data_IF_786045474369
#
_entry.id   IF_786045474369
#
_cell.length_a   1.000
_cell.length_b   1.000
_cell.length_c   1.000
_cell.angle_alpha   90.00
_cell.angle_beta   90.00
_cell.angle_gamma   90.00
#
_symmetry.space_group_name_H-M   'P 1'
#
loop_
_entity.id
_entity.type
_entity.pdbx_description
1 polymer ?
#
# COMPACT_ATOMS: atom_id res chain seq x y z
N UNK A 1 -22.45 10.89 -25.41
CA UNK A 1 -22.42 11.69 -23.93
C UNK A 1 -21.30 11.08 -23.39
N UNK A 2 -20.43 12.01 -23.34
CA UNK A 2 -18.90 11.53 -23.03
C UNK A 2 -18.80 11.59 -21.38
N UNK A 3 -18.19 10.49 -20.73
CA UNK A 3 -18.26 10.51 -19.30
C UNK A 3 -17.02 11.58 -19.04
N UNK A 4 -17.58 12.05 -18.30
CA UNK A 4 -16.46 13.35 -17.55
C UNK A 4 -15.75 12.79 -16.56
N UNK A 5 -14.46 12.12 -16.73
CA UNK A 5 -13.78 10.99 -15.65
C UNK A 5 -13.42 12.57 -14.90
N UNK A 6 -14.22 12.30 -13.80
CA UNK A 6 -13.91 13.63 -12.60
C UNK A 6 -12.79 12.44 -11.62
N UNK A 7 -11.25 13.34 -12.06
CA UNK A 7 -10.85 12.58 -10.78
C UNK A 7 -11.04 13.00 -9.56
N UNK A 8 -11.13 12.03 -8.87
CA UNK A 8 -11.88 12.49 -7.66
C UNK A 8 -10.62 12.33 -6.43
N UNK A 9 -10.29 13.34 -5.71
CA UNK A 9 -9.13 13.82 -4.62
C UNK A 9 -9.61 12.25 -3.77
N UNK A 10 -8.41 11.79 -2.88
CA UNK A 10 -8.14 10.91 -2.19
C UNK A 10 -7.60 11.60 -0.57
N UNK A 11 -7.88 11.70 0.81
CA UNK A 11 -7.45 12.05 1.31
C UNK A 11 -6.72 11.45 2.62
N UNK A 12 -5.46 11.62 3.15
CA UNK A 12 -4.65 10.81 3.72
C UNK A 12 -5.21 11.53 5.57
N UNK A 13 -6.18 10.64 6.24
CA UNK A 13 -5.78 10.99 7.33
C UNK A 13 -5.27 10.07 8.26
N UNK A 14 -4.14 11.02 9.11
CA UNK A 14 -2.68 10.68 9.61
C UNK A 14 -1.94 9.50 8.68
N UNK A 15 -2.14 8.07 9.00
CA UNK A 15 -1.29 7.10 7.88
C UNK A 15 -2.73 6.35 7.75
N UNK A 16 -3.93 6.62 7.53
CA UNK A 16 -4.75 6.10 6.57
C UNK A 16 -5.43 6.59 5.21
N UNK A 17 -4.99 6.07 4.11
CA UNK A 17 -6.03 6.61 2.99
C UNK A 17 -6.86 6.73 2.85
N UNK A 18 -8.24 7.17 2.16
CA UNK A 18 -9.50 7.68 2.39
C UNK A 18 -9.99 8.05 1.04
N UNK A 19 -10.95 7.15 0.20
CA UNK A 19 -11.39 7.81 -0.98
C UNK A 19 -12.73 6.64 -1.20
N UNK A 20 -13.83 7.54 -1.46
CA UNK A 20 -14.93 7.54 -2.30
C UNK A 20 -15.49 6.08 -0.95
N UNK A 21 -15.16 5.79 0.19
CA UNK A 21 -15.55 5.00 1.26
C UNK A 21 -14.31 3.69 1.31
N UNK A 22 -13.51 3.81 0.36
CA UNK A 22 -12.20 2.79 0.07
C UNK A 22 -11.26 3.16 0.95
N UNK A 23 -10.87 2.82 2.24
CA UNK A 23 -9.31 2.58 2.94
C UNK A 23 -8.40 1.54 2.60
N UNK A 24 -7.59 2.45 2.84
CA UNK A 24 -5.91 1.57 2.57
C UNK A 24 -5.24 2.37 4.00
N UNK A 25 -4.47 1.51 4.20
CA UNK A 25 -3.30 1.13 5.11
C UNK A 25 -2.31 0.58 4.68
N UNK A 26 -0.99 0.89 5.02
CA UNK A 26 0.29 0.27 4.45
C UNK A 26 1.10 -0.32 5.73
N UNK A 27 1.50 -1.98 5.85
CA UNK A 27 1.91 -2.24 7.11
C UNK A 27 3.45 -2.74 6.22
N UNK A 28 4.33 -2.48 7.80
CA UNK A 28 5.41 -3.94 7.42
C UNK A 28 5.73 -4.33 7.20
N UNK A 29 6.33 -4.93 6.59
CA UNK A 29 6.79 -6.78 7.12
C UNK A 29 8.39 -7.04 6.70
N UNK A 30 8.95 -7.69 7.27
CA UNK A 30 10.50 -8.13 7.27
C UNK A 30 10.46 -8.94 5.68
N UNK A 31 11.72 -9.37 5.19
CA UNK A 31 12.12 -9.18 3.96
C UNK A 31 12.21 -10.88 4.23
N UNK A 32 12.64 -11.21 5.32
CA UNK A 32 13.43 -12.71 5.31
C UNK A 32 12.03 -13.49 5.80
N UNK A 33 10.76 -12.52 6.28
CA UNK A 33 9.41 -13.47 6.54
C UNK A 33 8.47 -13.10 5.44
N UNK A 34 8.48 -12.70 4.09
CA UNK A 34 7.89 -12.29 3.11
C UNK A 34 8.05 -14.03 2.53
N UNK A 35 6.70 -14.07 2.31
CA UNK A 35 6.69 -15.44 1.21
C UNK A 35 5.23 -15.58 0.23
N UNK A 36 5.23 -15.73 -0.70
CA UNK A 36 3.89 -15.28 -1.86
C UNK A 36 2.84 -16.48 -1.33
N UNK A 37 1.75 -15.47 -1.21
CA UNK A 37 0.92 -16.66 -0.73
C UNK A 37 0.30 -17.06 0.87
N UNK A 38 1.85 -16.79 1.38
CA UNK A 38 1.47 -17.43 3.01
C UNK A 38 0.78 -16.21 3.72
N UNK A 39 0.18 -16.75 4.89
CA UNK A 39 -0.71 -15.50 5.80
C UNK A 39 0.80 -14.45 6.79
N UNK A 40 1.20 -13.73 6.23
CA UNK A 40 1.77 -12.44 6.64
C UNK A 40 1.45 -11.88 7.75
N UNK A 41 2.69 -11.61 8.57
CA UNK A 41 2.76 -10.95 10.34
C UNK A 41 3.12 -9.04 9.84
N UNK A 42 2.83 -8.64 10.62
CA UNK A 42 3.39 -7.08 10.31
C UNK A 42 3.72 -6.70 11.23
N UNK A 43 5.08 -6.16 11.33
CA UNK A 43 5.62 -5.00 12.59
C UNK A 43 4.66 -3.54 12.90
N UNK A 44 3.53 -3.53 12.31
CA UNK A 44 2.61 -2.13 12.31
C UNK A 44 2.62 -1.86 11.09
N UNK A 45 1.96 -0.30 10.93
CA UNK A 45 1.35 -0.02 9.84
C UNK A 45 2.52 1.44 9.50
N UNK A 46 2.78 1.54 8.47
CA UNK A 46 3.91 1.90 7.79
C UNK A 46 3.33 3.89 8.34
N UNK A 47 4.10 4.68 8.61
CA UNK A 47 3.52 5.99 8.58
C UNK A 47 3.76 6.63 7.17
N UNK A 48 2.56 7.27 6.47
CA UNK A 48 2.62 7.80 5.37
C UNK A 48 2.61 8.65 5.67
N UNK A 49 3.27 10.03 4.19
CA UNK A 49 3.61 11.44 4.18
C UNK A 49 2.77 11.90 2.90
N UNK A 50 1.80 12.66 2.73
CA UNK A 50 1.41 13.30 1.67
C UNK A 50 2.20 14.32 0.74
N UNK A 51 2.69 14.29 -0.58
CA UNK A 51 3.46 15.48 -1.13
C UNK A 51 2.77 15.26 -2.46
N UNK A 52 2.05 16.44 -2.66
CA UNK A 52 0.76 15.99 -3.77
C UNK A 52 0.38 15.36 -3.83
N UNK A 53 0.38 14.12 -5.59
CA UNK A 53 -0.13 12.97 -5.95
C UNK A 53 0.89 11.94 -5.37
N UNK A 54 2.10 12.13 -4.93
CA UNK A 54 2.87 10.99 -3.74
C UNK A 54 2.40 10.94 -2.77
N UNK A 55 2.17 9.53 -2.23
CA UNK A 55 2.43 8.86 -0.75
C UNK A 55 3.48 8.72 -0.57
N UNK A 56 4.96 8.69 0.67
CA UNK A 56 5.84 8.56 0.53
C UNK A 56 5.42 7.79 1.75
N UNK A 57 6.36 6.27 1.63
CA UNK A 57 6.23 5.52 2.70
C UNK A 57 7.42 4.98 3.20
N UNK A 58 8.38 4.99 4.19
CA UNK A 58 9.47 4.77 4.90
C UNK A 58 9.33 2.85 4.50
N UNK A 59 10.40 2.71 3.55
CA UNK A 59 11.38 1.15 3.75
C UNK A 59 12.07 1.40 3.51
N UNK A 60 12.79 0.20 4.45
CA UNK A 60 14.42 -0.03 4.35
C UNK A 60 15.01 -1.22 3.75
N UNK A 61 15.99 -1.35 3.62
CA UNK A 61 16.66 -2.36 2.30
C UNK A 61 16.20 -3.84 2.90
N UNK A 62 15.91 -3.70 3.98
CA UNK A 62 15.23 -5.52 4.49
C UNK A 62 13.58 -5.70 4.75
N UNK A 63 12.75 -4.82 4.62
CA UNK A 63 11.72 -4.43 4.79
C UNK A 63 11.31 -4.64 3.37
N UNK A 64 9.80 -5.29 3.34
CA UNK A 64 8.56 -5.20 2.28
C UNK A 64 7.04 -4.58 3.09
N UNK A 65 6.39 -4.00 2.05
CA UNK A 65 5.51 -3.62 2.31
C UNK A 65 4.24 -4.48 2.13
N UNK A 66 3.16 -4.77 2.84
CA UNK A 66 1.55 -4.94 2.20
C UNK A 66 0.25 -3.63 2.55
N UNK A 67 -0.38 -3.65 1.36
CA UNK A 67 -1.57 -2.79 1.37
C UNK A 67 -2.72 -3.55 1.94
N UNK A 68 -3.76 -3.02 2.74
CA UNK A 68 -4.62 -3.84 3.15
C UNK A 68 -5.36 -2.70 2.92
N UNK A 69 -7.26 -3.22 2.46
CA UNK A 69 -8.01 -2.48 2.09
C UNK A 69 -9.36 -2.80 2.30
N UNK A 70 -10.04 -1.96 2.62
CA UNK A 70 -11.76 -2.39 3.09
C UNK A 70 -12.51 -1.17 3.16
N UNK A 71 -13.98 -1.52 2.65
CA UNK A 71 -14.69 -0.21 2.31
C UNK A 71 -15.80 -0.74 3.29
N UNK A 72 -16.59 0.73 3.28
CA UNK A 72 -17.94 0.83 4.17
C UNK A 72 -19.07 -0.08 3.17
N UNK A 73 -19.99 -0.27 3.96
CA UNK A 73 -20.82 -1.25 3.38
C UNK A 73 -21.73 -0.14 2.73
N UNK A 74 -22.31 0.81 3.18
CA UNK A 74 -23.14 1.57 2.67
C UNK A 74 -21.93 2.07 1.41
N UNK A 75 -21.16 2.13 1.07
CA UNK A 75 -20.21 2.41 -0.06
C UNK A 75 -20.37 1.91 -1.45
N UNK A 76 -20.77 -0.04 -0.99
CA UNK A 76 -21.39 -0.52 -2.14
C UNK A 76 -19.97 -1.13 -2.18
N UNK A 77 -19.84 -3.02 -2.59
CA UNK A 77 -18.70 -3.25 -3.07
C UNK A 77 -18.77 -3.08 -4.17
N UNK A 78 -17.15 -3.71 -4.70
CA UNK A 78 -16.74 -3.92 -5.87
C UNK A 78 -15.61 -2.92 -6.50
N UNK A 79 -15.11 -2.08 -5.12
CA UNK A 79 -13.70 -1.09 -5.27
C UNK A 79 -12.44 -1.98 -6.21
N UNK A 80 -11.82 -1.22 -7.33
CA UNK A 80 -10.63 -2.05 -7.88
C UNK A 80 -9.65 -1.57 -7.01
N UNK A 81 -8.66 -1.92 -6.58
CA UNK A 81 -6.99 -1.15 -6.50
C UNK A 81 -6.35 -1.99 -7.35
N UNK A 82 -5.19 -1.26 -8.13
CA UNK A 82 -4.09 -1.85 -8.71
C UNK A 82 -3.20 -1.05 -8.34
N UNK A 83 -1.80 -2.24 -8.60
CA UNK A 83 -0.66 -1.76 -8.10
C UNK A 83 0.72 -2.07 -9.34
N UNK A 84 0.89 -0.96 -9.55
CA UNK A 84 2.08 -1.30 -10.84
C UNK A 84 3.03 -0.85 -10.87
N UNK A 85 4.52 -1.55 -10.37
CA UNK A 85 6.19 -1.38 -10.63
C UNK A 85 6.25 -1.46 -12.09
N UNK A 86 6.06 -0.11 -12.53
CA UNK A 86 7.12 0.32 -13.61
C UNK A 86 7.70 -0.20 -14.41
N UNK A 87 9.00 0.06 -13.27
CA UNK A 87 10.68 -0.13 -13.56
C UNK A 87 10.67 -2.20 -13.90
N UNK A 88 9.78 -2.72 -13.56
CA UNK A 88 10.17 -4.06 -13.39
C UNK A 88 9.05 -4.55 -14.01
N UNK A 89 7.70 -4.03 -15.08
CA UNK A 89 6.56 -4.64 -15.49
C UNK A 89 5.97 -5.51 -14.48
N UNK A 90 5.89 -5.10 -13.21
CA UNK A 90 5.27 -6.45 -12.17
C UNK A 90 3.94 -5.72 -12.14
N UNK A 91 2.83 -6.78 -11.66
CA UNK A 91 1.32 -5.17 -11.22
C UNK A 91 0.92 -6.29 -10.35
N UNK A 92 -0.05 -6.23 -9.69
CA UNK A 92 -0.77 -6.94 -9.00
C UNK A 92 -2.47 -5.92 -8.93
N UNK A 93 -3.43 -6.55 -8.68
CA UNK A 93 -4.80 -6.07 -8.79
C UNK A 93 -5.69 -6.94 -7.82
N UNK A 94 -6.56 -6.26 -7.67
CA UNK A 94 -7.97 -6.89 -6.41
C UNK A 94 -8.99 -6.10 -6.78
N UNK A 95 -10.34 -6.72 -6.48
CA UNK A 95 -11.39 -6.43 -6.22
C UNK A 95 -12.13 -6.55 -4.70
N UNK A 96 -12.61 -5.95 -4.08
CA UNK A 96 -13.32 -5.72 -2.99
C UNK A 96 -14.36 -6.54 -3.11
N UNK A 97 -15.40 -7.01 -2.11
CA UNK A 97 -14.83 -7.42 -0.88
C UNK A 97 -13.66 -9.22 -0.90
N UNK A 98 -13.77 -10.17 -2.12
CA UNK A 98 -13.07 -11.36 -1.47
C UNK A 98 -11.18 -11.04 -1.61
N UNK A 99 -11.03 -9.97 -1.87
CA UNK A 99 -9.75 -9.64 -1.58
C UNK A 99 -9.10 -8.47 -0.53
N UNK A 100 -8.93 -8.20 0.38
CA UNK A 100 -8.53 -6.59 0.86
C UNK A 100 -7.08 -6.72 1.41
N UNK A 101 -6.20 -7.05 0.46
CA UNK A 101 -4.50 -7.32 1.18
C UNK A 101 -3.83 -7.48 -0.68
N UNK A 102 -2.81 -6.88 -0.67
CA UNK A 102 -1.73 -6.98 -1.75
C UNK A 102 -0.42 -6.70 -0.79
N UNK A 103 -0.25 -8.24 -1.26
CA UNK A 103 1.30 -8.59 -0.67
C UNK A 103 2.73 -8.62 -1.73
N UNK A 104 2.43 -9.04 -2.78
CA UNK A 104 3.31 -9.69 -3.95
C UNK A 104 2.53 -8.77 -5.05
N UNK A 105 3.40 -7.94 -6.28
CA UNK A 105 3.13 -8.10 -8.00
C UNK A 105 3.70 -9.68 -7.94
N UNK A 106 3.20 -9.33 -9.13
CA UNK A 106 3.35 -10.99 -10.10
C UNK A 106 4.20 -9.91 -11.73
N UNK A 107 4.96 -10.46 -11.67
CA UNK A 107 6.22 -10.26 -12.96
C UNK A 107 5.53 -10.68 -14.49
N UNK A 108 5.96 -10.52 -15.74
CA UNK A 108 5.53 -10.55 -16.64
C UNK A 108 5.86 -12.61 -16.75
N UNK A 109 6.24 -13.10 -16.12
CA UNK A 109 6.22 -14.87 -15.71
C UNK A 109 5.99 -15.13 -14.60
N UNK A 110 4.95 -14.70 -14.23
CA UNK A 110 4.26 -15.15 -13.04
C UNK A 110 5.18 -15.06 -11.80
N UNK A 111 6.20 -15.00 -11.75
CA UNK A 111 6.76 -14.87 -10.54
C UNK A 111 6.37 -13.87 -9.53
N UNK A 112 5.87 -14.01 -8.09
CA UNK A 112 5.58 -12.78 -7.23
C UNK A 112 6.83 -12.60 -6.47
N UNK A 113 6.60 -11.43 -6.60
CA UNK A 113 7.95 -10.18 -6.17
C UNK A 113 7.13 -9.63 -5.05
N UNK A 114 7.89 -9.16 -3.79
CA UNK A 114 7.55 -7.84 -2.56
C UNK A 114 7.23 -6.98 -3.18
N UNK A 115 6.65 -5.92 -2.69
CA UNK A 115 6.65 -4.87 -2.59
C UNK A 115 7.52 -3.99 -1.70
N UNK A 116 8.92 -3.98 -2.20
CA UNK A 116 10.46 -3.23 -1.50
C UNK A 116 10.91 -3.06 -2.41
N UNK A 117 11.95 -2.46 -2.17
CA UNK A 117 12.98 -1.60 -2.91
C UNK A 117 13.86 -2.92 -3.43
N UNK A 118 14.49 -2.35 -4.85
CA UNK A 118 14.75 -1.19 -5.45
C UNK A 118 13.80 -0.43 -6.02
N UNK A 119 12.60 -1.07 -5.86
CA UNK A 119 11.71 -0.43 -6.87
C UNK A 119 11.05 0.67 -5.85
N UNK A 120 11.13 1.53 -6.22
CA UNK A 120 11.03 2.64 -5.06
C UNK A 120 9.52 3.40 -5.35
N UNK A 121 9.38 3.32 -6.64
CA UNK A 121 8.09 4.35 -6.92
C UNK A 121 6.99 3.29 -7.53
N UNK A 122 5.64 3.13 -7.33
CA UNK A 122 4.59 2.46 -7.92
C UNK A 122 3.52 3.23 -8.01
N UNK A 123 2.88 3.01 -8.95
CA UNK A 123 1.48 3.50 -9.53
C UNK A 123 0.04 2.58 -9.04
N UNK A 124 -0.65 3.57 -7.91
CA UNK A 124 -1.38 3.30 -7.43
C UNK A 124 -2.69 3.71 -7.80
N UNK A 125 -3.66 2.87 -8.64
CA UNK A 125 -4.83 3.31 -9.17
C UNK A 125 -5.86 2.78 -8.25
N UNK A 126 -7.07 3.37 -7.88
CA UNK A 126 -8.21 3.44 -7.57
C UNK A 126 -9.53 3.43 -7.63
N UNK A 127 -10.15 2.82 -7.96
CA UNK A 127 -11.36 2.97 -8.46
C UNK A 127 -12.69 2.19 -7.70
N UNK A 128 -13.88 3.57 -7.40
CA UNK A 128 -15.12 3.00 -6.74
C UNK A 128 -15.92 3.78 -7.59
N UNK A 129 -17.42 3.31 -7.45
CA UNK A 129 -18.29 4.22 -7.96
C UNK A 129 -18.53 4.76 -9.79
N UNK A 130 -17.49 4.80 -9.87
CA UNK A 130 -17.77 5.28 -11.12
C UNK A 130 -15.87 6.55 -11.13
N UNK A 131 -15.85 6.40 -9.70
CA UNK A 131 -14.97 7.54 -9.70
C UNK A 131 -13.56 6.41 -9.71
N UNK A 132 -12.28 7.40 -10.09
CA UNK A 132 -10.49 7.06 -10.28
C UNK A 132 -10.29 8.10 -9.39
N UNK A 133 -9.05 7.36 -8.75
CA UNK A 133 -8.30 8.09 -8.45
C UNK A 133 -6.66 7.19 -8.40
N UNK A 134 -5.58 8.52 -9.05
CA UNK A 134 -3.93 7.72 -9.60
C UNK A 134 -3.73 8.60 -8.40
N UNK A 135 -2.37 7.79 -7.91
CA UNK A 135 -1.31 7.91 -6.94
C UNK A 135 -0.18 7.43 -7.43
N UNK A 136 0.74 8.08 -6.82
CA UNK A 136 2.45 7.39 -6.75
C UNK A 136 2.74 6.79 -5.44
N UNK A 137 2.98 5.58 -4.89
CA UNK A 137 3.67 5.45 -4.20
C UNK A 137 4.59 5.09 -4.32
N UNK A 138 5.36 5.73 -3.43
CA UNK A 138 7.02 5.93 -3.88
C UNK A 138 7.68 5.75 -2.28
N UNK A 139 8.62 4.30 -2.05
CA UNK A 139 9.45 4.30 -1.16
C UNK A 139 10.91 4.74 -0.62
N UNK A 140 10.66 5.12 0.48
CA UNK A 140 11.99 5.93 0.83
C UNK A 140 12.87 5.16 1.83
N UNK A 141 14.03 4.88 1.76
CA UNK A 141 14.99 5.08 2.88
C UNK A 141 14.18 5.89 4.33
N UNK A 142 14.19 5.53 5.16
CA UNK A 142 13.37 5.93 6.47
C UNK A 142 14.15 7.69 6.94
N UNK A 143 15.09 7.43 6.57
CA UNK A 143 16.45 8.63 7.15
C UNK A 143 15.75 9.74 6.03
N UNK A 144 15.50 9.71 4.52
CA UNK A 144 14.94 10.87 3.59
C UNK A 144 13.46 10.77 4.24
N UNK A 145 12.62 9.77 4.00
CA UNK A 145 11.53 10.06 4.30
C UNK A 145 11.31 10.86 5.72
N UNK A 146 12.06 10.51 6.91
CA UNK A 146 11.87 11.21 7.93
C UNK A 146 12.14 13.12 7.54
N UNK A 147 12.93 13.42 6.89
CA UNK A 147 13.58 14.63 6.21
C UNK A 147 12.02 15.31 5.46
N UNK A 148 11.65 14.47 4.43
CA UNK A 148 10.51 15.18 3.85
C UNK A 148 9.14 15.32 4.06
N UNK A 149 8.67 14.62 5.65
CA UNK A 149 7.74 14.60 6.48
C UNK A 149 7.99 14.75 7.39
N UNK A 150 9.41 15.80 8.04
CA UNK A 150 9.45 16.40 9.60
C UNK A 150 9.05 15.83 10.80
N UNK A 151 9.09 14.07 10.57
CA UNK A 151 8.53 13.35 11.48
C UNK A 151 9.80 12.54 11.84
N UNK A 152 10.32 12.06 12.85
CA UNK A 152 10.88 10.81 13.41
C UNK A 152 10.44 9.69 12.56
N UNK A 153 12.04 8.96 11.93
CA UNK A 153 11.70 7.92 11.12
C UNK A 153 11.43 7.06 12.01
N UNK A 154 10.58 5.72 11.50
CA UNK A 154 10.02 4.90 11.57
C UNK A 154 11.10 3.55 12.31
N UNK A 155 11.34 2.84 13.80
CA UNK A 155 12.47 1.99 14.10
C UNK A 155 12.83 1.15 13.11
N UNK A 156 14.52 0.40 12.75
CA UNK A 156 14.55 -0.79 12.30
C UNK A 156 14.06 -2.10 12.64
N UNK A 157 13.33 -2.78 11.84
CA UNK A 157 12.72 -3.79 11.90
C UNK A 157 13.32 -4.41 12.65
N UNK A 158 13.29 -5.19 14.45
CA UNK A 158 14.39 -6.11 14.95
C UNK A 158 13.20 -7.27 15.52
N UNK A 159 13.72 -8.46 15.82
CA UNK A 159 13.01 -9.40 16.14
C UNK A 159 12.20 -10.05 15.57
N UNK A 160 11.46 -11.32 15.95
CA UNK A 160 10.28 -11.87 15.12
C UNK A 160 8.94 -10.62 15.26
N UNK A 161 8.00 -10.87 14.64
CA UNK A 161 6.44 -10.09 14.80
C UNK A 161 6.06 -9.91 15.88
N UNK A 162 5.38 -9.06 15.95
CA UNK A 162 4.55 -9.13 17.47
C UNK A 162 3.10 -10.01 17.60
N UNK A 163 3.42 -10.60 18.17
CA UNK A 163 1.91 -11.31 18.69
C UNK A 163 0.89 -10.94 18.42
N UNK A 164 -0.03 -11.52 17.76
CA UNK A 164 -1.61 -10.98 17.85
C UNK A 164 -2.51 -10.64 19.19
N UNK A 165 -2.72 -9.61 19.60
CA UNK A 165 -3.49 -8.71 20.63
C UNK A 165 -4.29 -10.52 20.86
N UNK A 166 -3.91 -10.75 22.23
CA UNK A 166 -5.03 -12.09 22.61
C UNK A 166 -6.03 -10.83 23.35
N UNK A 167 -7.05 -11.62 23.12
CA UNK A 167 -8.39 -11.15 22.90
C UNK A 167 -8.44 -11.99 24.56
N UNK A 168 -9.03 -11.31 25.48
CA UNK A 168 -8.67 -11.67 27.10
C UNK A 168 -10.57 -11.43 27.24
#
# INVERSE_FOLDING_TARGET
>A
MSPTNSLSSSDLQRDLLVFMGLRMRVHRIGLAHWQAGARLRSWGVVPLHRNGDELLAPCGAREALWLGFWQDEEDGPGATVELHDRARGASASIVLPPEFQLTALRGADGTAHPIAPPAAHYALALSTGGAQCLLSLQLQPPREWAQAAGRAAPPALTGPPPLPPRYA
#
